data_IF_776744186975
#
_entry.id   IF_776744186975
#
_cell.length_a   1.000
_cell.length_b   1.000
_cell.length_c   1.000
_cell.angle_alpha   90.00
_cell.angle_beta   90.00
_cell.angle_gamma   90.00
#
_symmetry.space_group_name_H-M   'P 1'
#
loop_
_entity.id
_entity.type
_entity.pdbx_description
1 polymer ?
#
# COMPACT_ATOMS: atom_id res chain seq x y z
N UNK A 1 12.33 -4.79 33.70
CA UNK A 1 12.00 -4.10 32.79
C UNK A 1 13.28 -3.23 32.00
N UNK A 2 13.27 -2.95 30.86
CA UNK A 2 14.33 -2.81 29.91
C UNK A 2 13.94 -1.01 29.72
N UNK A 3 14.80 -0.27 30.98
CA UNK A 3 15.25 0.82 30.78
C UNK A 3 16.13 1.88 29.49
N UNK A 4 15.50 1.12 28.03
CA UNK A 4 16.01 2.60 26.95
C UNK A 4 16.27 3.31 27.19
N UNK A 5 15.73 4.32 27.65
CA UNK A 5 15.61 6.01 27.49
C UNK A 5 16.60 6.38 28.47
N UNK A 6 16.84 5.79 29.94
CA UNK A 6 18.20 6.07 30.86
C UNK A 6 18.96 5.37 30.87
N UNK A 7 19.39 4.22 30.39
CA UNK A 7 20.62 3.42 29.96
C UNK A 7 21.09 3.10 28.17
N UNK A 8 22.08 2.96 28.10
CA UNK A 8 22.79 2.46 26.79
C UNK A 8 22.02 1.27 26.50
N UNK A 9 21.72 1.10 25.05
CA UNK A 9 21.20 0.11 24.50
C UNK A 9 22.23 -0.99 24.27
N UNK A 10 21.47 -2.41 25.03
CA UNK A 10 22.82 -3.59 24.78
C UNK A 10 21.53 -4.01 23.86
N UNK A 11 22.56 -5.03 23.18
CA UNK A 11 21.62 -6.75 22.41
C UNK A 11 22.75 -7.31 22.33
N UNK A 12 22.40 -8.43 21.96
CA UNK A 12 23.19 -9.53 21.33
C UNK A 12 23.29 -9.39 20.28
N UNK A 13 24.64 -9.60 20.11
CA UNK A 13 25.90 -9.57 18.66
C UNK A 13 25.72 -10.20 17.83
N UNK A 14 25.39 -12.04 18.38
CA UNK A 14 25.21 -12.89 17.07
C UNK A 14 23.71 -12.92 16.80
N UNK A 15 22.89 -12.15 17.44
CA UNK A 15 21.00 -12.02 16.25
C UNK A 15 21.25 -10.66 15.62
N UNK A 16 22.14 -9.65 16.12
CA UNK A 16 21.95 -8.49 15.06
C UNK A 16 23.90 -8.29 15.51
N UNK A 17 23.96 -8.22 13.88
CA UNK A 17 25.64 -7.88 13.78
C UNK A 17 25.88 -6.63 13.87
N UNK A 18 25.40 -5.63 14.23
CA UNK A 18 25.58 -4.06 14.26
C UNK A 18 24.33 -2.83 15.13
N UNK A 19 24.77 -1.91 15.30
CA UNK A 19 23.89 -0.84 15.76
C UNK A 19 22.89 -0.38 14.32
N UNK A 20 23.68 -0.58 13.26
CA UNK A 20 22.96 0.58 12.26
C UNK A 20 22.04 -0.94 11.82
N UNK A 21 22.21 -2.07 11.65
CA UNK A 21 21.00 -2.59 11.43
C UNK A 21 20.51 -2.86 12.54
N UNK A 22 20.30 -2.82 13.88
CA UNK A 22 19.75 -2.76 15.03
C UNK A 22 18.37 -1.76 14.63
N UNK A 23 19.10 -0.44 14.29
CA UNK A 23 18.19 0.53 13.96
C UNK A 23 17.56 0.94 12.62
N UNK A 24 17.97 -0.19 11.50
CA UNK A 24 17.00 -0.21 10.54
C UNK A 24 15.81 -1.39 10.80
N UNK A 25 16.04 -1.90 11.47
CA UNK A 25 15.00 -3.30 12.05
C UNK A 25 14.22 -1.97 12.44
N UNK A 26 14.60 -1.53 13.77
CA UNK A 26 13.48 -1.15 14.16
C UNK A 26 12.62 0.64 13.66
N UNK A 27 13.80 0.87 12.81
CA UNK A 27 12.94 1.73 11.94
C UNK A 27 11.93 1.29 10.99
N UNK A 28 12.22 -0.01 11.00
CA UNK A 28 11.29 -0.51 9.77
C UNK A 28 9.92 -1.08 10.53
N UNK A 29 10.17 -1.44 11.90
CA UNK A 29 8.98 -1.88 12.61
C UNK A 29 8.20 -0.75 13.37
N UNK A 30 8.73 0.18 13.74
CA UNK A 30 7.84 1.62 13.86
C UNK A 30 7.13 2.32 13.01
N UNK A 31 7.71 1.44 11.84
CA UNK A 31 6.51 1.91 10.40
C UNK A 31 5.44 1.29 10.64
N UNK A 32 5.53 -0.28 10.74
CA UNK A 32 4.62 -0.93 10.60
C UNK A 32 3.17 -0.58 12.47
N UNK A 33 4.73 -0.51 13.20
CA UNK A 33 3.46 0.29 14.55
C UNK A 33 2.88 1.23 14.21
N UNK A 34 3.22 2.36 13.58
CA UNK A 34 2.72 3.46 12.75
C UNK A 34 1.39 3.20 12.25
N UNK A 35 1.61 2.45 11.14
CA UNK A 35 0.49 1.70 9.87
C UNK A 35 -0.81 0.80 10.91
N UNK A 36 -0.42 1.13 12.34
CA UNK A 36 -1.42 -0.22 13.00
C UNK A 36 -1.26 -1.16 13.31
N UNK A 37 -0.14 -2.22 12.95
CA UNK A 37 0.57 -3.14 13.47
C UNK A 37 0.27 -3.81 14.90
N UNK A 38 0.07 -4.77 15.40
CA UNK A 38 0.04 -4.85 16.67
C UNK A 38 1.56 -4.83 17.40
N UNK A 39 1.27 -4.52 18.93
CA UNK A 39 2.82 -4.70 19.15
C UNK A 39 3.05 -6.31 19.73
N UNK A 40 4.34 -6.79 19.44
CA UNK A 40 4.31 -8.36 20.13
C UNK A 40 4.90 -8.46 21.36
N UNK A 41 5.00 -6.72 21.80
CA UNK A 41 5.31 -7.20 23.55
C UNK A 41 4.57 -6.35 24.54
N UNK A 42 4.37 -6.71 25.69
CA UNK A 42 3.73 -5.67 26.50
C UNK A 42 4.89 -4.87 26.94
N UNK A 43 4.24 -3.89 26.92
CA UNK A 43 5.43 -2.52 27.74
C UNK A 43 4.80 -1.05 28.09
N UNK A 44 5.00 -0.50 28.97
CA UNK A 44 4.25 0.48 29.39
C UNK A 44 5.58 2.55 28.33
N UNK A 45 5.95 1.32 27.57
CA UNK A 45 6.62 2.60 26.72
C UNK A 45 5.42 3.26 25.78
N UNK A 46 4.97 4.38 25.39
CA UNK A 46 3.86 4.72 24.24
C UNK A 46 4.24 5.09 23.15
N UNK A 47 5.81 5.47 22.70
CA UNK A 47 6.79 5.49 21.52
C UNK A 47 6.61 4.58 20.81
N UNK A 48 6.35 4.60 19.79
CA UNK A 48 6.52 3.29 18.63
C UNK A 48 7.89 3.11 18.49
N UNK A 49 8.81 4.25 18.15
CA UNK A 49 10.15 3.78 18.21
C UNK A 49 10.65 2.62 19.69
N UNK A 50 10.55 3.55 20.86
CA UNK A 50 10.61 2.53 21.99
C UNK A 50 10.36 1.25 21.75
N UNK A 51 8.75 1.40 21.39
CA UNK A 51 8.38 -0.25 21.59
C UNK A 51 9.31 -1.07 20.15
N UNK A 52 9.60 -0.40 18.95
CA UNK A 52 10.58 -1.32 17.58
C UNK A 52 11.49 -1.57 18.41
N UNK A 53 12.53 -0.76 19.08
CA UNK A 53 13.42 -1.44 19.34
C UNK A 53 13.72 -2.44 20.93
N UNK A 54 12.99 -2.17 21.55
CA UNK A 54 12.78 -3.51 22.75
C UNK A 54 12.07 -4.64 22.11
N UNK A 55 11.34 -4.61 21.21
CA UNK A 55 11.12 -6.05 20.04
C UNK A 55 12.12 -6.49 19.56
N UNK A 56 13.13 -5.18 19.04
CA UNK A 56 14.27 -5.89 18.00
C UNK A 56 14.99 -6.71 19.07
N UNK A 57 15.20 -5.93 20.39
CA UNK A 57 16.68 -6.36 21.34
C UNK A 57 15.71 -7.98 22.57
N UNK A 58 14.42 -7.85 22.31
CA UNK A 58 14.42 -9.27 22.80
C UNK A 58 14.34 -10.32 21.88
N UNK A 59 14.27 -10.42 20.61
CA UNK A 59 14.37 -10.96 19.56
C UNK A 59 13.23 -11.61 19.01
N UNK A 60 12.05 -10.29 19.41
CA UNK A 60 10.71 -11.11 18.69
C UNK A 60 10.07 -10.57 17.02
N UNK A 61 11.29 -10.03 16.94
CA UNK A 61 11.35 -9.49 15.47
C UNK A 61 12.00 -10.74 14.52
N UNK A 62 11.39 -11.19 13.39
CA UNK A 62 12.10 -12.19 12.38
C UNK A 62 12.46 -10.98 11.30
N UNK A 63 13.73 -10.93 10.62
CA UNK A 63 14.40 -10.23 9.70
C UNK A 63 14.82 -11.07 8.90
N UNK A 64 15.37 -10.72 7.49
CA UNK A 64 16.25 -11.40 6.60
C UNK A 64 17.82 -10.38 6.36
N UNK A 65 18.33 -11.59 6.14
CA UNK A 65 20.00 -10.88 6.06
C UNK A 65 20.34 -11.57 4.59
N UNK A 66 21.31 -10.66 3.38
CA UNK A 66 22.09 -11.37 2.99
C UNK A 66 21.43 -11.39 1.60
N UNK A 67 21.36 -12.28 0.84
CA UNK A 67 20.41 -12.77 -0.50
C UNK A 67 19.33 -13.09 -0.55
N UNK A 68 19.28 -13.37 0.70
CA UNK A 68 17.33 -13.87 0.97
C UNK A 68 16.87 -12.45 1.14
N UNK A 69 17.10 -11.62 1.79
CA UNK A 69 16.95 -9.69 1.84
C UNK A 69 16.37 -9.12 0.45
N UNK A 70 17.86 -9.12 -0.18
CA UNK A 70 17.80 -8.49 -1.76
C UNK A 70 16.71 -9.52 -2.55
N UNK A 71 16.62 -10.57 -2.67
CA UNK A 71 15.65 -11.50 -3.42
C UNK A 71 13.78 -10.72 -2.92
N UNK A 72 13.42 -10.32 -1.32
CA UNK A 72 12.45 -10.15 -1.06
C UNK A 72 12.31 -8.66 -0.96
N UNK A 73 13.02 -8.36 -1.59
CA UNK A 73 12.92 -6.44 -1.68
C UNK A 73 12.98 -6.27 -2.97
N UNK A 74 13.33 -7.30 -4.40
CA UNK A 74 13.06 -7.20 -5.36
C UNK A 74 11.42 -7.66 -5.54
N UNK A 75 10.93 -8.73 -4.88
CA UNK A 75 9.65 -9.01 -4.62
C UNK A 75 8.70 -8.20 -4.58
N UNK A 76 8.93 -7.87 -3.58
CA UNK A 76 7.64 -6.64 -2.88
C UNK A 76 7.74 -5.61 -3.70
N UNK A 77 8.79 -5.37 -5.07
CA UNK A 77 8.57 -4.14 -5.88
C UNK A 77 8.20 -4.66 -6.93
N UNK A 78 8.43 -5.89 -7.22
CA UNK A 78 7.31 -6.12 -8.36
C UNK A 78 5.90 -6.00 -7.89
N UNK A 79 5.90 -6.89 -6.84
CA UNK A 79 4.03 -6.52 -6.37
C UNK A 79 3.64 -5.06 -6.60
N UNK A 80 4.71 -3.88 -5.84
CA UNK A 80 4.23 -2.40 -6.31
C UNK A 80 3.99 -2.23 -7.96
N UNK A 81 4.70 -1.99 -8.41
CA UNK A 81 4.41 -2.23 -10.11
C UNK A 81 3.14 -2.72 -10.40
N UNK A 82 3.47 -3.79 -10.47
CA UNK A 82 1.89 -4.68 -10.89
C UNK A 82 1.36 -4.06 -10.16
N UNK A 83 0.88 -3.81 -9.13
CA UNK A 83 -0.60 -2.63 -8.72
C UNK A 83 -0.83 -1.34 -9.23
N UNK A 84 0.03 -0.69 -9.25
CA UNK A 84 0.22 0.54 -10.07
C UNK A 84 -0.05 0.34 -12.01
N UNK A 85 0.29 -0.80 -12.06
CA UNK A 85 -0.22 -1.11 -13.62
C UNK A 85 -1.46 -1.50 -13.87
N UNK A 86 -1.81 -2.14 -12.58
CA UNK A 86 -3.16 -2.55 -12.73
C UNK A 86 -4.73 -0.77 -12.22
N UNK A 87 -4.02 -0.12 -11.58
CA UNK A 87 -5.12 0.27 -10.96
C UNK A 87 -4.73 1.77 -12.42
N UNK A 88 -3.98 1.73 -12.82
CA UNK A 88 -3.69 3.06 -14.46
C UNK A 88 -4.42 2.57 -16.16
N UNK A 89 -4.39 0.47 -15.50
CA UNK A 89 -5.47 -0.30 -16.89
C UNK A 89 -6.61 0.05 -15.98
N UNK A 90 -7.49 0.01 -15.22
CA UNK A 90 -8.88 0.15 -14.19
C UNK A 90 -9.21 1.84 -14.53
N UNK A 91 -8.27 2.68 -14.10
CA UNK A 91 -8.36 4.24 -15.13
C UNK A 91 -8.83 4.12 -16.57
N UNK A 92 -8.18 3.47 -17.36
CA UNK A 92 -8.36 4.05 -18.59
C UNK A 92 -9.90 3.29 -19.28
N UNK A 93 -9.74 1.83 -18.47
CA UNK A 93 -11.43 1.15 -18.61
C UNK A 93 -12.35 1.84 -18.45
N UNK A 94 -12.21 2.74 -17.40
CA UNK A 94 -13.47 3.54 -16.74
C UNK A 94 -13.39 4.80 -18.19
N UNK A 95 -12.35 5.29 -18.81
CA UNK A 95 -12.37 6.46 -19.03
C UNK A 95 -13.10 6.35 -20.42
N UNK A 96 -12.79 5.08 -21.09
CA UNK A 96 -13.05 3.91 -22.41
C UNK A 96 -14.51 4.09 -22.32
N UNK A 97 -15.12 3.43 -20.97
CA UNK A 97 -16.89 3.10 -20.72
C UNK A 97 -17.52 4.27 -20.77
N UNK A 98 -17.24 5.43 -20.15
CA UNK A 98 -17.50 6.94 -20.39
C UNK A 98 -17.76 7.39 -21.53
N UNK A 99 -16.42 7.42 -22.51
CA UNK A 99 -16.77 7.60 -23.92
C UNK A 99 -17.60 6.87 -24.69
N UNK A 100 -17.87 5.63 -24.35
CA UNK A 100 -18.66 4.33 -25.11
C UNK A 100 -20.49 5.02 -25.06
N UNK A 101 -20.49 5.56 -23.04
CA UNK A 101 -21.51 6.49 -22.93
C UNK A 101 -21.87 7.25 -23.42
N UNK A 102 -21.16 8.51 -23.42
CA UNK A 102 -21.89 9.87 -24.01
C UNK A 102 -22.09 9.46 -25.65
N UNK A 103 -21.34 8.19 -26.65
CA UNK A 103 -21.57 8.04 -27.81
C UNK A 103 -22.85 7.10 -28.36
N UNK A 104 -23.04 6.78 -27.53
CA UNK A 104 -24.04 5.96 -26.85
C UNK A 104 -25.78 7.16 -27.21
N UNK A 105 -25.61 8.35 -26.18
CA UNK A 105 -26.38 9.06 -25.76
C UNK A 105 -26.85 9.66 -26.99
N UNK A 106 -25.93 10.23 -27.72
CA UNK A 106 -25.57 11.01 -28.85
C UNK A 106 -26.49 9.92 -29.91
N UNK A 107 -26.19 9.12 -30.03
CA UNK A 107 -26.65 7.93 -31.22
C UNK A 107 -28.40 7.97 -30.84
N UNK A 108 -28.83 7.99 -29.54
CA UNK A 108 -30.33 7.85 -28.86
C UNK A 108 -30.76 8.93 -29.71
N UNK A 109 -30.66 10.15 -28.87
CA UNK A 109 -30.69 11.56 -29.59
C UNK A 109 -30.97 11.56 -30.44
N UNK A 110 -29.79 11.40 -32.32
CA UNK A 110 -30.13 11.30 -33.47
C UNK A 110 -30.75 10.66 -33.71
N UNK A 111 -31.67 9.13 -32.95
CA UNK A 111 -32.45 8.34 -33.56
C UNK A 111 -33.89 8.94 -32.86
N UNK A 112 -34.03 9.58 -32.03
CA UNK A 112 -35.45 9.96 -31.49
C UNK A 112 -35.96 11.18 -32.19
N UNK A 113 -34.45 11.94 -32.60
CA UNK A 113 -34.82 13.33 -33.18
C UNK A 113 -35.20 12.75 -34.97
N UNK A 114 -34.16 11.68 -35.35
CA UNK A 114 -34.94 11.06 -36.94
C UNK A 114 -36.44 10.64 -36.56
N UNK A 115 -36.87 10.03 -35.83
CA UNK A 115 -38.30 9.56 -35.54
C UNK A 115 -39.21 10.37 -35.03
N UNK A 116 -38.86 11.59 -34.43
CA UNK A 116 -39.99 12.44 -34.03
C UNK A 116 -39.91 13.51 -35.40
N UNK A 117 -39.04 13.75 -37.04
CA UNK A 117 -39.33 14.01 -37.78
C UNK A 117 -39.93 13.46 -39.20
N UNK A 118 -39.67 11.83 -38.84
CA UNK A 118 -40.69 11.17 -39.62
C UNK A 118 -42.39 11.04 -38.97
N UNK A 119 -42.09 10.97 -37.60
CA UNK A 119 -44.14 11.18 -37.01
C UNK A 119 -44.15 12.37 -37.64
N UNK A 120 -43.55 13.63 -37.97
CA UNK A 120 -44.12 15.04 -38.04
C UNK A 120 -44.43 15.15 -39.45
N UNK A 121 -44.06 14.05 -40.83
CA UNK A 121 -44.26 14.66 -42.00
C UNK A 121 -45.52 13.37 -42.52
N UNK A 122 -45.34 12.84 -41.49
CA UNK A 122 -47.12 11.73 -41.78
C UNK A 122 -47.83 12.46 -41.02
N UNK A 123 -47.99 13.45 -39.93
CA UNK A 123 -49.05 14.10 -39.80
C UNK A 123 -49.86 15.28 -40.10
N UNK A 124 -49.15 15.27 -41.39
CA UNK A 124 -49.65 16.86 -42.27
C UNK A 124 -50.01 16.16 -43.66
N UNK A 125 -50.25 14.92 -44.08
CA UNK A 125 -50.97 14.55 -45.22
C UNK A 125 -52.69 14.52 -45.03
#
# INVERSE_FOLDING_TARGET
MIDIISLPVEFDREQIDGRFRLVNIAAQRAKELASGAEPKITSKANKVSTLAIQEAILGRLEFLTGEEAVKAREEAKKIDFRRVLEDRRKELEVEDLSELEKDLQVYMHEKEEASSSDESIESEE
#
